data_IF_969391901398
#
_entry.id   IF_969391901398
#
_cell.length_a   1.000
_cell.length_b   1.000
_cell.length_c   1.000
_cell.angle_alpha   90.00
_cell.angle_beta   90.00
_cell.angle_gamma   90.00
#
_symmetry.space_group_name_H-M   'P 1'
#
loop_
_entity.id
_entity.type
_entity.pdbx_description
1 polymer ?
#
# COMPACT_ATOMS: atom_id res chain seq x y z
N UNK A 1 -31.82 1.98 3.07
CA UNK A 1 -30.41 1.70 3.27
C UNK A 1 -29.51 2.75 2.13
N UNK A 2 -28.19 2.99 3.33
CA UNK A 2 -26.98 3.76 2.46
C UNK A 2 -26.82 2.73 1.46
N UNK A 3 -26.31 3.59 0.11
CA UNK A 3 -25.18 2.61 -0.90
C UNK A 3 -23.65 2.87 -0.12
N UNK A 4 -23.07 1.85 -0.24
CA UNK A 4 -21.49 2.36 0.12
C UNK A 4 -20.94 3.43 -0.51
N UNK A 5 -21.29 3.99 -1.49
CA UNK A 5 -20.68 5.15 -1.89
C UNK A 5 -21.34 6.23 -1.36
N UNK A 6 -21.80 6.09 -0.82
CA UNK A 6 -22.45 7.33 0.41
C UNK A 6 -22.01 7.67 1.59
N UNK A 7 -21.27 6.24 1.56
CA UNK A 7 -20.27 6.20 2.86
C UNK A 7 -19.44 7.70 3.60
N UNK A 8 -19.42 8.32 4.93
CA UNK A 8 -18.48 9.72 4.97
C UNK A 8 -17.08 8.72 5.17
N UNK A 9 -17.30 7.31 5.17
CA UNK A 9 -15.90 6.54 5.93
C UNK A 9 -15.49 5.85 4.80
N UNK A 10 -13.90 5.73 4.53
CA UNK A 10 -13.07 5.51 3.28
C UNK A 10 -13.01 4.60 3.27
N UNK A 11 -13.33 3.25 2.45
CA UNK A 11 -13.15 1.74 2.63
C UNK A 11 -11.61 1.71 2.06
N UNK A 12 -10.73 0.65 2.51
CA UNK A 12 -9.29 0.30 2.15
C UNK A 12 -9.25 -1.04 1.58
N UNK A 13 -8.85 -1.91 0.26
CA UNK A 13 -8.21 -2.84 0.39
C UNK A 13 -6.69 -3.12 0.60
N UNK A 14 -7.29 -4.21 1.51
CA UNK A 14 -5.55 -4.66 1.94
C UNK A 14 -5.50 -6.04 1.35
N UNK A 15 -4.02 -6.15 0.55
CA UNK A 15 -3.56 -7.19 -0.46
C UNK A 15 -2.43 -6.55 -1.00
N UNK A 16 -1.88 -7.49 -1.67
CA UNK A 16 -0.69 -7.59 -2.29
C UNK A 16 -0.28 -8.27 -3.52
N UNK A 17 -2.04 -9.02 -4.41
CA UNK A 17 -1.84 -9.40 -5.61
C UNK A 17 -2.84 -9.04 -6.57
N UNK A 18 -1.79 -8.93 -7.47
CA UNK A 18 -2.62 -7.81 -8.54
C UNK A 18 -3.74 -7.95 -9.00
N UNK A 19 -3.87 -9.16 -9.20
CA UNK A 19 -5.56 -9.18 -9.87
C UNK A 19 -6.87 -8.96 -9.22
N UNK A 20 -6.40 -9.19 -7.77
CA UNK A 20 -7.24 -8.76 -6.30
C UNK A 20 -7.37 -7.40 -6.08
N UNK A 21 -6.27 -6.79 -6.66
CA UNK A 21 -6.30 -5.41 -6.33
C UNK A 21 -6.55 -4.54 -7.23
N UNK A 22 -6.77 -4.97 -8.47
CA UNK A 22 -7.38 -4.72 -9.78
C UNK A 22 -9.05 -4.72 -9.78
N UNK A 23 -9.14 -5.95 -8.83
CA UNK A 23 -11.05 -6.44 -9.15
C UNK A 23 -11.38 -5.35 -8.21
N UNK A 24 -10.75 -4.96 -6.90
CA UNK A 24 -10.96 -4.24 -5.48
C UNK A 24 -10.85 -2.57 -6.41
N UNK A 25 -10.15 -2.35 -7.04
CA UNK A 25 -10.21 -1.11 -7.71
C UNK A 25 -11.63 -0.81 -9.13
N UNK A 26 -11.68 -1.77 -9.30
CA UNK A 26 -13.04 -1.48 -9.86
C UNK A 26 -14.66 -0.84 -9.34
N UNK A 27 -14.06 -1.25 -7.82
CA UNK A 27 -15.14 -1.11 -6.99
C UNK A 27 -14.88 0.23 -6.14
N UNK A 28 -16.04 1.12 -6.69
CA UNK A 28 -16.20 2.40 -6.83
C UNK A 28 -15.94 2.97 -5.07
N UNK A 29 -16.26 2.42 -4.19
CA UNK A 29 -16.32 2.38 -3.05
C UNK A 29 -14.58 2.23 -2.46
N UNK A 30 -14.12 1.51 -2.75
CA UNK A 30 -12.57 1.60 -2.58
C UNK A 30 -12.05 2.84 -2.40
N UNK A 31 -11.47 3.48 -1.61
CA UNK A 31 -10.47 4.53 -1.46
C UNK A 31 -9.29 4.99 -1.48
N UNK A 32 -8.59 3.86 -1.03
CA UNK A 32 -7.25 3.06 -1.32
C UNK A 32 -6.87 1.49 -0.88
N UNK A 33 -5.56 1.46 -0.88
CA UNK A 33 -4.72 0.47 -0.55
C UNK A 33 -4.05 -0.09 0.66
N UNK A 34 -4.10 -0.79 1.13
CA UNK A 34 -2.86 -0.99 2.14
C UNK A 34 -2.48 -2.41 1.52
N UNK A 35 -0.75 -2.36 2.12
CA UNK A 35 0.22 -3.05 1.52
C UNK A 35 0.80 -3.78 3.19
N UNK A 36 1.52 -4.68 3.18
CA UNK A 36 2.70 -4.95 4.48
C UNK A 36 3.24 -6.25 3.53
N UNK A 37 4.43 -6.49 4.07
CA UNK A 37 5.58 -7.25 3.78
C UNK A 37 5.05 -8.62 3.92
N UNK A 38 4.45 -9.43 5.00
CA UNK A 38 3.63 -10.62 4.86
C UNK A 38 3.02 -10.91 3.85
N UNK A 39 1.74 -9.85 3.40
CA UNK A 39 1.17 -10.24 2.31
C UNK A 39 1.86 -10.10 0.94
N UNK A 40 2.60 -9.35 0.84
CA UNK A 40 3.70 -9.28 -0.53
C UNK A 40 4.63 -11.09 -0.54
N UNK A 41 4.93 -11.36 0.48
CA UNK A 41 5.73 -12.67 0.78
C UNK A 41 4.59 -13.97 0.23
N UNK A 42 4.09 -13.76 0.86
CA UNK A 42 2.27 -14.60 0.93
C UNK A 42 1.89 -14.74 -0.92
N UNK A 43 1.88 -13.22 -1.74
CA UNK A 43 1.57 -13.29 -2.78
C UNK A 43 3.09 -13.49 -3.77
N UNK A 44 4.11 -14.21 -3.54
CA UNK A 44 5.12 -14.58 -3.92
C UNK A 44 5.81 -13.70 -4.61
N UNK A 45 5.88 -12.10 -4.19
CA UNK A 45 6.13 -11.04 -4.80
C UNK A 45 8.57 -10.59 -3.97
N UNK A 46 8.63 -11.18 -5.11
CA UNK A 46 10.50 -11.44 -4.77
C UNK A 46 11.34 -10.00 -4.74
N UNK A 47 10.69 -9.13 -5.55
CA UNK A 47 11.02 -7.69 -5.85
C UNK A 47 10.04 -6.28 -5.39
N UNK A 48 10.30 -6.20 -4.23
CA UNK A 48 9.09 -5.25 -4.06
C UNK A 48 8.84 -3.84 -4.47
N UNK A 49 9.95 -3.40 -5.30
CA UNK A 49 9.97 -2.05 -5.72
C UNK A 49 9.40 -2.20 -6.92
N UNK A 50 9.72 -3.19 -8.07
CA UNK A 50 8.75 -3.40 -9.15
C UNK A 50 7.61 -3.64 -9.06
N UNK A 51 7.38 -4.95 -7.93
CA UNK A 51 5.84 -4.62 -7.96
C UNK A 51 5.19 -3.37 -7.09
N UNK A 52 5.50 -3.11 -6.45
CA UNK A 52 5.07 -1.42 -6.14
C UNK A 52 4.64 -0.66 -7.13
N UNK A 53 5.67 -0.25 -8.10
CA UNK A 53 5.89 0.53 -9.25
C UNK A 53 4.92 0.13 -10.10
N UNK A 54 4.48 -0.93 -10.74
CA UNK A 54 3.80 -1.57 -11.48
C UNK A 54 1.75 -1.51 -10.63
N UNK A 55 1.78 -1.70 -9.54
CA UNK A 55 0.64 -1.71 -8.62
C UNK A 55 0.37 -0.04 -8.97
N UNK A 56 1.24 0.91 -8.68
CA UNK A 56 1.05 2.62 -8.66
C UNK A 56 0.53 2.85 -10.28
N UNK A 57 1.03 2.61 -11.29
CA UNK A 57 0.87 2.39 -12.91
C UNK A 57 -0.44 1.96 -12.51
N UNK A 58 -0.93 0.79 -12.19
CA UNK A 58 -2.00 0.86 -12.55
C UNK A 58 -3.66 0.79 -12.02
N UNK A 59 -2.99 1.55 -10.77
CA UNK A 59 -3.71 2.45 -9.95
C UNK A 59 -3.19 3.59 -10.04
N UNK A 60 -3.86 4.72 -10.60
CA UNK A 60 -2.73 6.16 -10.47
C UNK A 60 -3.54 6.88 -9.49
N UNK A 61 -5.43 6.94 -9.29
CA UNK A 61 -5.82 7.81 -8.74
C UNK A 61 -5.79 7.57 -7.44
N UNK A 62 -5.93 6.31 -6.01
CA UNK A 62 -6.08 6.06 -5.39
C UNK A 62 -4.84 6.48 -4.16
N UNK A 63 -5.13 6.18 -3.09
CA UNK A 63 -4.08 6.43 -2.25
C UNK A 63 -3.37 4.76 -2.17
N UNK A 64 -2.19 4.32 -2.16
CA UNK A 64 -1.58 3.21 -1.89
C UNK A 64 -0.17 3.38 -0.43
N UNK A 65 -0.55 2.54 0.42
CA UNK A 65 0.16 2.19 1.84
C UNK A 65 1.33 0.83 1.39
N UNK A 66 2.59 1.59 2.10
CA UNK A 66 3.56 0.44 1.55
C UNK A 66 4.94 0.65 2.66
N UNK A 67 5.40 -0.29 3.31
CA UNK A 67 5.50 -0.50 5.16
C UNK A 67 7.52 -0.62 4.43
N UNK A 68 8.27 -0.13 5.74
CA UNK A 68 9.28 0.10 5.62
C UNK A 68 9.71 -1.36 6.25
N UNK A 69 10.76 -1.55 6.12
CA UNK A 69 11.22 -3.32 6.38
C UNK A 69 12.29 -3.33 7.92
N UNK A 70 13.18 -1.82 8.02
CA UNK A 70 13.87 -1.73 9.55
C UNK A 70 13.37 -1.95 10.41
N UNK A 71 14.10 -1.93 11.42
CA UNK A 71 13.57 -1.32 12.97
C UNK A 71 14.72 -0.74 13.08
N UNK A 72 15.48 -0.16 12.37
CA UNK A 72 16.79 1.02 12.81
C UNK A 72 16.14 2.36 12.27
N UNK A 73 16.43 3.33 12.87
CA UNK A 73 15.66 4.67 12.75
C UNK A 73 16.01 5.45 11.54
N UNK A 74 17.31 4.95 11.08
CA UNK A 74 18.44 5.87 9.99
C UNK A 74 17.85 5.08 8.58
N UNK A 75 17.72 4.06 8.69
CA UNK A 75 17.43 2.98 7.42
C UNK A 75 15.93 2.92 7.56
N UNK A 76 15.03 3.23 8.72
CA UNK A 76 13.55 3.68 8.47
C UNK A 76 13.25 4.71 7.73
N UNK A 77 14.16 5.90 7.58
CA UNK A 77 14.02 7.28 7.01
C UNK A 77 14.33 7.29 5.61
N UNK A 78 15.26 6.28 5.69
CA UNK A 78 16.19 6.24 4.18
C UNK A 78 15.29 5.25 3.49
N UNK A 79 14.06 4.38 3.83
CA UNK A 79 13.77 3.62 3.07
C UNK A 79 12.12 4.35 2.95
N UNK A 80 11.89 5.37 3.41
CA UNK A 80 10.78 5.97 3.61
C UNK A 80 10.73 6.64 2.42
N UNK A 81 11.73 7.74 2.39
CA UNK A 81 11.93 8.58 1.61
C UNK A 81 12.15 8.02 0.06
N UNK A 82 12.86 6.52 0.05
CA UNK A 82 12.93 6.21 -1.35
C UNK A 82 11.27 5.90 -1.47
N UNK A 83 10.55 5.00 -0.64
CA UNK A 83 9.00 4.65 -0.91
C UNK A 83 8.49 6.11 -1.41
N UNK A 84 8.12 6.92 -0.30
CA UNK A 84 7.72 8.16 -1.42
C UNK A 84 8.11 8.40 -2.72
N UNK A 85 8.93 8.48 -3.35
CA UNK A 85 9.67 9.13 -4.35
C UNK A 85 8.84 8.36 -5.55
N UNK A 86 7.98 6.91 -5.20
CA UNK A 86 7.74 6.02 -5.98
C UNK A 86 6.15 6.17 -7.03
N UNK A 87 5.74 7.87 -6.18
CA UNK A 87 4.63 8.40 -6.56
C UNK A 87 4.07 8.68 -5.97
N UNK A 88 2.87 10.33 -6.50
CA UNK A 88 2.24 10.97 -5.72
C UNK A 88 1.07 10.61 -4.83
N UNK A 89 0.51 9.57 -5.14
CA UNK A 89 -0.46 8.75 -4.34
C UNK A 89 -0.14 7.55 -3.46
N UNK A 90 1.62 7.74 -3.54
CA UNK A 90 2.08 6.31 -2.32
C UNK A 90 2.30 7.32 -0.73
N UNK A 91 1.81 6.49 0.30
CA UNK A 91 1.78 6.86 1.56
C UNK A 91 2.66 5.76 1.80
N UNK A 92 3.29 6.17 3.25
CA UNK A 92 4.57 5.03 4.06
C UNK A 92 4.02 4.83 5.29
N UNK A 93 4.03 3.90 5.30
CA UNK A 93 3.23 3.27 6.56
C UNK A 93 4.66 2.94 7.75
N UNK A 94 5.13 3.75 8.87
CA UNK A 94 6.23 3.08 9.81
C UNK A 94 5.56 2.49 10.87
N UNK A 95 6.12 1.58 11.15
CA UNK A 95 5.95 0.70 12.20
C UNK A 95 6.51 1.57 13.74
N UNK A 96 5.63 1.71 14.21
CA UNK A 96 5.55 2.04 15.87
C UNK A 96 6.04 1.02 16.79
N UNK A 97 7.82 0.94 16.80
CA UNK A 97 8.39 0.32 17.72
C UNK A 97 8.89 0.51 18.73
N UNK A 98 8.61 0.07 19.79
CA UNK A 98 9.18 0.11 21.22
C UNK A 98 10.24 -0.54 21.67
N UNK A 99 10.79 -1.55 21.03
CA UNK A 99 11.71 -2.51 21.02
C UNK A 99 13.05 -1.95 21.14
N UNK A 100 13.50 -1.70 22.05
CA UNK A 100 15.19 -1.35 22.60
C UNK A 100 15.98 -2.69 22.64
#
# INVERSE_FOLDING_TARGET
MKKLDELKVKIFADGADKEGMLEMYSRPYIKGFTTNPTLMRKAGVSDYETFARDIIQAIPDRSISFEVFSDDFDEMERQALKIARWGENVYVKIPVTNTR
#
